data_IF_136268539682
#
_entry.id   IF_136268539682
#
_cell.length_a   1.000
_cell.length_b   1.000
_cell.length_c   1.000
_cell.angle_alpha   90.00
_cell.angle_beta   90.00
_cell.angle_gamma   90.00
#
_symmetry.space_group_name_H-M   'P 1'
#
loop_
_entity.id
_entity.type
_entity.pdbx_description
1 polymer ?
#
# COMPACT_ATOMS: atom_id res chain seq x y z
N UNK A 1 26.70 20.04 -4.88
CA UNK A 1 26.38 19.57 -6.24
C UNK A 1 25.68 18.01 -5.82
N UNK A 2 25.04 17.80 -4.78
CA UNK A 2 24.48 16.61 -3.99
C UNK A 2 23.57 15.91 -3.67
N UNK A 3 22.32 17.25 -4.25
CA UNK A 3 20.61 17.34 -3.24
C UNK A 3 19.81 16.50 -4.59
N UNK A 4 20.30 16.96 -6.15
CA UNK A 4 19.33 16.03 -7.48
C UNK A 4 19.42 14.87 -7.31
N UNK A 5 20.55 14.44 -7.50
CA UNK A 5 20.51 12.88 -7.86
C UNK A 5 19.94 12.44 -6.53
N UNK A 6 20.19 12.70 -5.42
CA UNK A 6 19.28 11.58 -4.57
C UNK A 6 17.60 11.56 -4.15
N UNK A 7 17.27 13.10 -4.65
CA UNK A 7 16.29 13.21 -4.65
C UNK A 7 15.51 12.61 -6.04
N UNK A 8 16.19 12.33 -7.21
CA UNK A 8 15.41 11.50 -8.20
C UNK A 8 15.32 10.41 -7.79
N UNK A 9 16.49 9.32 -6.64
CA UNK A 9 16.36 8.13 -6.47
C UNK A 9 14.86 8.29 -5.45
N UNK A 10 15.41 9.21 -4.47
CA UNK A 10 13.93 8.69 -3.39
C UNK A 10 12.67 8.68 -3.93
N UNK A 11 12.54 9.58 -4.88
CA UNK A 11 10.84 10.25 -5.81
C UNK A 11 10.76 9.24 -6.88
N UNK A 12 11.75 8.15 -7.15
CA UNK A 12 11.42 6.72 -7.99
C UNK A 12 11.04 5.54 -6.98
N UNK A 13 11.18 5.44 -6.19
CA UNK A 13 10.83 4.69 -4.53
C UNK A 13 9.84 5.08 -4.09
N UNK A 14 9.68 6.23 -4.03
CA UNK A 14 8.18 7.12 -3.17
C UNK A 14 7.18 6.69 -4.73
N UNK A 15 7.41 7.06 -5.98
CA UNK A 15 6.38 6.50 -6.71
C UNK A 15 6.32 5.14 -6.94
N UNK A 16 7.06 4.28 -6.54
CA UNK A 16 6.45 3.04 -6.91
C UNK A 16 6.04 2.41 -5.92
N UNK A 17 6.00 2.88 -4.50
CA UNK A 17 4.83 2.32 -3.78
C UNK A 17 4.02 3.04 -3.53
N UNK A 18 3.94 4.35 -4.34
CA UNK A 18 2.23 5.27 -4.22
C UNK A 18 1.47 4.02 -5.37
N UNK A 19 2.37 3.68 -6.62
CA UNK A 19 1.50 3.09 -7.49
C UNK A 19 0.90 1.49 -7.37
N UNK A 20 2.01 1.13 -6.64
CA UNK A 20 1.29 -0.11 -5.39
C UNK A 20 0.44 -0.25 -4.89
N UNK A 21 0.71 0.72 -4.05
CA UNK A 21 -0.87 1.19 -2.83
C UNK A 21 -2.10 1.77 -3.56
N UNK A 22 -2.14 2.50 -4.80
CA UNK A 22 -2.97 2.83 -5.77
C UNK A 22 -3.47 1.73 -6.30
N UNK A 23 -3.07 0.79 -6.56
CA UNK A 23 -3.19 -0.40 -7.41
C UNK A 23 -3.96 -1.29 -6.20
N UNK A 24 -3.84 -1.21 -5.35
CA UNK A 24 -4.45 -2.08 -4.15
C UNK A 24 -5.64 -1.48 -3.82
N UNK A 25 -5.63 0.23 -3.39
CA UNK A 25 -6.94 0.30 -3.20
C UNK A 25 -7.90 0.45 -4.27
N UNK A 26 -7.43 0.24 -5.73
CA UNK A 26 -8.68 0.08 -6.97
C UNK A 26 -8.69 -1.78 -7.11
N UNK A 27 -8.35 -2.54 -5.87
CA UNK A 27 -8.40 -4.04 -6.40
C UNK A 27 -7.90 -4.72 -7.05
N UNK A 28 -6.75 -4.18 -7.90
CA UNK A 28 -6.08 -4.66 -9.20
C UNK A 28 -4.91 -5.46 -8.10
N UNK A 29 -5.02 -6.45 -8.84
CA UNK A 29 -3.90 -7.86 -8.19
C UNK A 29 -2.92 -7.61 -8.67
N UNK A 30 -1.52 -8.02 -7.57
CA UNK A 30 0.00 -8.21 -7.85
C UNK A 30 0.58 -8.48 -9.61
N UNK A 31 -0.48 -9.43 -10.34
CA UNK A 31 0.25 -9.65 -11.10
C UNK A 31 -0.10 -9.13 -12.48
N UNK A 32 -0.80 -8.00 -12.19
CA UNK A 32 -1.51 -7.16 -13.08
C UNK A 32 -0.99 -5.39 -13.25
N UNK A 33 -0.03 -5.14 -12.69
CA UNK A 33 0.65 -4.12 -11.94
C UNK A 33 1.51 -3.58 -13.28
N UNK A 34 1.24 -3.10 -14.18
CA UNK A 34 2.67 -2.68 -14.73
C UNK A 34 3.76 -1.91 -14.27
N UNK A 35 4.77 -2.40 -14.35
CA UNK A 35 6.15 -2.01 -13.15
C UNK A 35 7.21 -1.43 -14.45
N UNK A 36 7.05 -0.96 -15.64
CA UNK A 36 7.63 -0.23 -16.49
C UNK A 36 8.18 1.21 -15.40
N UNK A 37 9.86 1.64 -16.07
CA UNK A 37 9.46 2.27 -15.25
C UNK A 37 9.11 3.74 -15.76
N UNK A 38 8.62 5.08 -15.29
CA UNK A 38 8.03 5.99 -16.02
C UNK A 38 8.62 6.64 -16.79
N UNK A 39 9.06 7.95 -17.35
CA UNK A 39 9.77 9.03 -17.83
C UNK A 39 9.35 9.96 -16.73
N UNK A 40 10.83 10.45 -16.04
CA UNK A 40 10.43 11.48 -14.79
C UNK A 40 11.85 12.48 -15.17
N UNK A 41 12.38 12.17 -15.94
CA UNK A 41 13.31 13.59 -16.44
C UNK A 41 13.70 13.23 -17.99
N UNK A 42 14.18 14.63 -18.99
CA UNK A 42 14.40 14.11 -20.31
C UNK A 42 16.18 14.40 -19.97
N UNK A 43 16.71 14.62 -19.13
CA UNK A 43 18.17 14.27 -18.49
C UNK A 43 18.13 12.70 -18.18
N UNK A 44 19.23 12.32 -19.10
CA UNK A 44 19.75 10.92 -18.88
C UNK A 44 19.92 10.43 -17.64
N UNK A 45 20.51 10.93 -17.13
CA UNK A 45 21.58 11.24 -15.62
C UNK A 45 20.42 11.10 -14.63
N UNK A 46 19.51 11.77 -14.79
CA UNK A 46 18.39 12.29 -13.53
C UNK A 46 17.07 11.10 -13.81
N UNK A 47 16.69 10.32 -15.12
CA UNK A 47 16.09 9.34 -15.39
C UNK A 47 16.83 8.11 -14.87
N UNK A 48 18.09 8.35 -15.17
CA UNK A 48 19.14 6.45 -14.17
C UNK A 48 19.07 6.76 -12.93
N UNK A 49 19.33 8.31 -12.50
CA UNK A 49 18.79 8.17 -10.72
C UNK A 49 16.97 7.51 -10.77
N UNK A 50 16.28 7.80 -10.99
CA UNK A 50 14.88 7.47 -10.80
C UNK A 50 14.96 6.50 -10.81
N UNK A 51 15.53 5.69 -12.22
CA UNK A 51 15.11 4.09 -12.48
C UNK A 51 15.90 3.22 -11.48
N UNK A 52 16.86 3.51 -10.74
CA UNK A 52 17.75 3.22 -9.53
C UNK A 52 16.71 3.26 -8.28
N UNK A 53 16.18 4.29 -8.18
CA UNK A 53 14.97 4.65 -7.05
C UNK A 53 13.65 3.32 -7.22
N UNK A 54 13.59 3.37 -8.74
CA UNK A 54 11.89 2.16 -8.67
C UNK A 54 12.46 1.34 -9.10
N UNK A 55 13.51 0.92 -8.80
CA UNK A 55 14.06 -0.66 -9.19
C UNK A 55 14.48 -0.77 -7.37
N UNK A 56 15.09 -0.29 -7.15
CA UNK A 56 15.07 -0.42 -4.88
C UNK A 56 14.26 -1.10 -4.41
N UNK A 57 12.70 -0.81 -5.09
CA UNK A 57 11.61 -1.07 -4.01
C UNK A 57 11.53 -2.45 -4.21
N UNK A 58 11.64 -3.28 -2.76
CA UNK A 58 11.71 -4.70 -2.74
C UNK A 58 10.01 -5.39 -2.42
N UNK A 59 10.29 -6.66 -2.70
CA UNK A 59 8.95 -7.22 -2.16
C UNK A 59 7.88 -7.12 -0.86
N UNK A 60 9.07 -6.57 0.16
CA UNK A 60 8.65 -6.68 1.69
C UNK A 60 7.76 -4.96 1.14
N UNK A 61 8.86 -4.27 0.89
CA UNK A 61 7.85 -3.00 0.71
C UNK A 61 6.79 -2.77 0.21
N UNK A 62 6.80 -3.49 -0.88
CA UNK A 62 5.59 -3.98 -1.93
C UNK A 62 4.48 -4.08 -1.18
N UNK A 63 4.50 -5.50 -0.45
CA UNK A 63 3.89 -6.07 1.10
C UNK A 63 3.12 -4.98 1.74
N UNK A 64 4.32 -4.14 2.59
CA UNK A 64 3.75 -3.48 3.18
C UNK A 64 3.32 -1.95 2.87
N UNK A 65 3.18 -1.61 1.13
CA UNK A 65 2.36 -0.89 0.98
C UNK A 65 1.01 -0.88 0.22
N UNK A 66 0.62 -2.03 0.12
CA UNK A 66 -0.46 -2.92 -0.19
C UNK A 66 -1.16 -3.16 0.94
N UNK A 67 -0.53 -3.70 2.23
CA UNK A 67 -1.78 -4.29 3.24
C UNK A 67 -1.50 -3.26 4.09
N UNK A 68 -1.39 -2.15 3.91
CA UNK A 68 -1.35 -1.34 4.99
C UNK A 68 -2.39 -0.77 6.14
N UNK A 69 -3.36 -0.64 4.64
CA UNK A 69 -5.12 -0.78 5.17
C UNK A 69 -5.84 -2.06 5.78
N UNK A 70 -4.82 -3.12 5.18
CA UNK A 70 -6.18 -4.02 5.39
C UNK A 70 -5.55 -5.01 6.22
N UNK A 71 -4.78 -4.00 7.41
CA UNK A 71 -4.76 -4.53 8.87
C UNK A 71 -6.13 -4.01 10.05
N UNK A 72 -5.69 -2.48 9.14
CA UNK A 72 -7.10 -1.45 10.16
C UNK A 72 -8.24 -2.46 10.14
N UNK A 73 -9.15 -2.72 8.61
CA UNK A 73 -9.94 -3.18 8.35
C UNK A 73 -10.39 -4.35 9.01
N UNK A 74 -9.29 -5.43 9.11
CA UNK A 74 -9.52 -6.86 10.56
C UNK A 74 -9.66 -6.26 11.89
N UNK A 75 -8.95 -5.24 12.20
CA UNK A 75 -8.98 -5.03 13.40
C UNK A 75 -10.33 -3.92 13.87
N UNK A 76 -10.69 -3.15 12.82
CA UNK A 76 -11.91 -2.37 13.37
C UNK A 76 -13.64 -2.76 13.03
N UNK A 77 -13.12 -3.90 12.25
CA UNK A 77 -14.52 -4.34 12.01
C UNK A 77 -14.58 -5.85 12.94
N UNK A 78 -13.71 -5.77 13.21
CA UNK A 78 -13.80 -7.10 14.61
C UNK A 78 -14.03 -6.41 15.81
N UNK A 79 -13.77 -5.11 16.01
CA UNK A 79 -14.67 -4.82 17.14
C UNK A 79 -16.43 -4.52 17.07
N UNK A 80 -16.76 -4.00 15.64
CA UNK A 80 -18.37 -3.93 15.15
C UNK A 80 -18.67 -5.37 15.21
N UNK A 81 -18.23 -6.25 15.02
CA UNK A 81 -18.52 -7.88 14.87
C UNK A 81 -18.61 -8.40 16.17
N UNK A 82 -17.61 -8.01 17.39
CA UNK A 82 -18.27 -8.30 18.54
C UNK A 82 -19.09 -7.85 19.47
N UNK A 83 -19.10 -6.93 19.03
CA UNK A 83 -20.41 -6.06 19.80
C UNK A 83 -21.59 -6.55 18.89
N UNK A 84 -21.66 -6.88 18.01
CA UNK A 84 -23.07 -7.78 17.55
C UNK A 84 -23.27 -8.45 17.91
N UNK A 85 -22.26 -9.52 18.36
CA UNK A 85 -22.03 -10.75 18.97
C UNK A 85 -23.09 -10.72 20.11
N UNK A 86 -22.06 -9.73 20.93
CA UNK A 86 -22.75 -9.30 22.16
C UNK A 86 -24.15 -9.34 22.20
N UNK A 87 -24.61 -7.82 21.28
CA UNK A 87 -25.99 -7.71 21.68
C UNK A 87 -26.97 -9.00 21.24
N UNK A 88 -26.76 -9.86 20.33
CA UNK A 88 -27.59 -10.56 19.85
C UNK A 88 -27.59 -11.72 20.94
N UNK A 89 -26.14 -12.14 21.91
CA UNK A 89 -26.95 -13.03 23.08
C UNK A 89 -27.38 -12.30 23.95
N UNK A 90 -27.13 -11.07 24.72
CA UNK A 90 -27.84 -10.87 25.53
C UNK A 90 -29.28 -10.46 25.21
N UNK A 91 -29.73 -10.26 23.80
CA UNK A 91 -31.28 -10.79 23.31
C UNK A 91 -31.71 -12.11 23.81
N UNK A 92 -31.62 -13.19 23.11
CA UNK A 92 -31.32 -14.44 23.06
C UNK A 92 -31.35 -15.36 24.85
N UNK A 93 -30.70 -14.00 25.76
CA UNK A 93 -30.92 -14.89 27.33
C UNK A 93 -31.75 -14.06 27.91
N UNK A 94 -32.65 -12.95 27.09
CA UNK A 94 -33.51 -12.08 27.87
C UNK A 94 -34.93 -12.83 27.52
N UNK A 95 -35.02 -14.35 26.99
CA UNK A 95 -36.28 -14.89 26.35
C UNK A 95 -35.80 -16.24 27.15
N UNK A 96 -35.22 -16.58 28.10
CA UNK A 96 -34.99 -17.74 29.06
C UNK A 96 -35.04 -17.65 30.07
N UNK A 97 -35.56 -16.57 30.76
CA UNK A 97 -36.18 -16.29 32.44
C UNK A 97 -37.99 -16.11 32.67
#
# INVERSE_FOLDING_TARGET
MGRNWQWSIEHGREQRLKLERESAEQGIAECDIDRAVPLHSHDATMQAYFAQGWRSVTPADVYQARNQHRFKILTTCNEKVAMRCANLRALFNKDAS
#
